data_IF_162582374906
#
_entry.id   IF_162582374906
#
_cell.length_a   1.000
_cell.length_b   1.000
_cell.length_c   1.000
_cell.angle_alpha   90.00
_cell.angle_beta   90.00
_cell.angle_gamma   90.00
#
_symmetry.space_group_name_H-M   'P 1'
#
loop_
_entity.id
_entity.type
_entity.pdbx_description
1 polymer ?
#
# COMPACT_ATOMS: atom_id res chain seq x y z
N UNK A 1 31.97 7.03 -26.28
CA UNK A 1 31.09 7.43 -25.21
C UNK A 1 30.31 6.06 -24.76
N UNK A 2 30.57 5.54 -23.87
CA UNK A 2 29.36 4.44 -23.53
C UNK A 2 27.79 4.89 -23.09
N UNK A 3 27.38 4.78 -24.33
CA UNK A 3 25.54 5.00 -24.01
C UNK A 3 25.28 4.11 -22.85
N UNK A 4 25.01 4.44 -21.54
CA UNK A 4 24.94 3.69 -20.22
C UNK A 4 23.59 3.53 -20.39
N UNK A 5 23.02 2.21 -20.80
CA UNK A 5 21.81 1.49 -20.73
C UNK A 5 21.26 2.03 -19.73
N UNK A 6 19.89 3.18 -19.41
CA UNK A 6 19.58 3.43 -18.29
C UNK A 6 17.96 2.83 -17.85
N UNK A 7 18.02 2.18 -16.54
CA UNK A 7 16.63 1.34 -16.16
C UNK A 7 16.03 2.42 -15.49
N UNK A 8 14.70 2.93 -15.70
CA UNK A 8 14.19 3.58 -14.60
C UNK A 8 13.13 2.24 -13.50
N UNK A 9 13.19 2.57 -12.35
CA UNK A 9 11.89 1.61 -11.71
C UNK A 9 10.82 2.92 -10.96
N UNK A 10 9.68 2.24 -11.30
CA UNK A 10 8.96 3.33 -11.02
C UNK A 10 7.68 2.50 -9.58
N UNK A 11 7.55 3.51 -8.82
CA UNK A 11 6.64 2.49 -7.62
C UNK A 11 5.72 4.08 -7.35
N UNK A 12 4.66 3.51 -6.59
CA UNK A 12 2.99 4.39 -6.24
C UNK A 12 3.22 5.78 -6.13
N UNK A 13 4.34 6.65 -5.52
CA UNK A 13 4.67 7.48 -5.75
C UNK A 13 4.89 8.17 -6.86
N UNK A 14 4.81 7.72 -8.06
CA UNK A 14 4.85 8.27 -9.24
C UNK A 14 3.21 8.52 -9.84
N UNK A 15 2.33 7.52 -9.30
CA UNK A 15 1.20 7.54 -9.72
C UNK A 15 0.32 8.57 -9.21
N UNK A 16 0.88 8.91 -7.78
CA UNK A 16 0.46 10.00 -6.82
C UNK A 16 0.43 11.22 -7.14
N UNK A 17 1.50 11.55 -8.47
CA UNK A 17 1.91 13.10 -9.30
C UNK A 17 0.24 13.83 -9.13
N UNK A 18 0.42 14.98 -9.27
CA UNK A 18 -0.32 16.15 -9.58
C UNK A 18 -1.22 15.80 -10.90
N UNK A 19 -2.26 15.31 -10.97
CA UNK A 19 -3.17 15.15 -12.44
C UNK A 19 -3.16 13.84 -13.19
N UNK A 20 -2.51 12.76 -12.47
CA UNK A 20 -2.76 11.57 -12.21
C UNK A 20 -3.66 11.23 -10.47
N UNK A 21 -3.28 11.85 -9.59
CA UNK A 21 -4.01 11.98 -8.22
C UNK A 21 -4.38 10.24 -7.74
N UNK A 22 -3.86 9.25 -8.37
CA UNK A 22 -3.69 8.00 -7.57
C UNK A 22 -4.05 7.59 -6.56
N UNK A 23 -4.98 6.76 -6.15
CA UNK A 23 -4.93 6.37 -4.34
C UNK A 23 -3.72 5.61 -4.10
N UNK A 24 -3.33 6.10 -3.07
CA UNK A 24 -1.65 5.14 -2.52
C UNK A 24 -2.59 3.77 -1.55
N UNK A 25 -1.60 2.81 -0.87
CA UNK A 25 -2.44 1.35 -0.73
C UNK A 25 -3.36 1.55 0.23
N UNK A 26 -3.45 2.79 1.27
CA UNK A 26 -4.34 2.95 2.45
C UNK A 26 -5.30 3.57 2.21
N UNK A 27 -5.84 4.40 0.76
CA UNK A 27 -6.26 4.89 0.30
C UNK A 27 -7.15 4.25 -0.59
N UNK A 28 -6.85 2.69 -1.06
CA UNK A 28 -7.07 2.37 -2.38
C UNK A 28 -8.74 1.28 -1.69
N UNK A 29 -8.81 0.64 -0.18
CA UNK A 29 -10.35 0.39 0.41
C UNK A 29 -11.39 1.62 0.26
N UNK A 30 -11.25 2.79 0.35
CA UNK A 30 -12.38 3.41 0.41
C UNK A 30 -12.62 4.12 -0.73
N UNK A 31 -11.55 4.21 -1.47
CA UNK A 31 -11.87 4.59 -2.80
C UNK A 31 -12.56 3.73 -3.62
N UNK A 32 -12.25 2.08 -3.76
CA UNK A 32 -12.75 1.49 -4.17
C UNK A 32 -14.40 1.47 -3.93
N UNK A 33 -14.83 1.21 -2.06
CA UNK A 33 -15.69 1.23 -2.15
C UNK A 33 -16.63 2.45 -2.30
N UNK A 34 -16.18 3.83 -2.57
CA UNK A 34 -16.59 4.42 -2.97
C UNK A 34 -16.91 4.64 -4.28
N UNK A 35 -16.18 4.52 -5.07
CA UNK A 35 -16.46 3.70 -6.63
C UNK A 35 -17.65 2.78 -6.77
N UNK A 36 -17.46 2.13 -5.88
CA UNK A 36 -18.59 1.17 -6.23
C UNK A 36 -19.97 1.06 -5.95
N UNK A 37 -20.29 2.62 -5.14
CA UNK A 37 -21.18 2.87 -4.43
C UNK A 37 -21.96 4.41 -5.21
N UNK A 38 -21.22 4.91 -5.22
CA UNK A 38 -21.02 5.98 -6.15
C UNK A 38 -21.28 6.44 -7.40
N UNK A 39 -21.02 5.61 -8.19
CA UNK A 39 -20.66 5.71 -9.68
C UNK A 39 -21.72 4.45 -10.24
N UNK A 40 -21.99 4.85 -11.64
CA UNK A 40 -22.64 3.78 -12.25
C UNK A 40 -22.12 2.60 -12.58
N UNK A 41 -20.72 3.19 -13.17
CA UNK A 41 -20.38 2.10 -13.71
C UNK A 41 -19.56 1.24 -12.12
N UNK A 42 -19.10 1.27 -11.06
CA UNK A 42 -18.82 0.52 -10.17
C UNK A 42 -20.00 -0.11 -9.43
N UNK A 43 -21.61 0.49 -9.31
CA UNK A 43 -22.85 -0.16 -9.20
C UNK A 43 -22.92 -0.97 -10.18
N UNK A 44 -22.85 -0.74 -11.34
CA UNK A 44 -23.00 -2.05 -12.52
C UNK A 44 -22.01 -3.02 -12.09
N UNK A 45 -20.90 -3.07 -12.16
CA UNK A 45 -19.72 -3.99 -11.65
C UNK A 45 -20.49 -4.75 -10.72
N UNK A 46 -19.94 -3.99 -9.32
CA UNK A 46 -20.82 -4.70 -7.86
C UNK A 46 -21.83 -5.85 -8.55
N UNK A 47 -23.11 -5.03 -8.86
CA UNK A 47 -23.95 -5.92 -9.25
C UNK A 47 -23.74 -7.21 -10.39
N UNK A 48 -23.03 -6.81 -11.54
CA UNK A 48 -22.74 -8.10 -12.40
C UNK A 48 -21.97 -9.38 -11.31
N UNK A 49 -21.00 -8.68 -10.83
CA UNK A 49 -19.91 -9.90 -9.75
C UNK A 49 -21.08 -10.77 -9.33
N UNK A 50 -21.69 -10.06 -8.04
CA UNK A 50 -22.77 -10.21 -7.02
C UNK A 50 -23.99 -11.57 -7.95
N UNK A 51 -24.73 -10.97 -8.81
CA UNK A 51 -25.54 -12.35 -9.67
C UNK A 51 -24.93 -13.35 -9.92
N UNK A 52 -23.41 -13.52 -10.34
CA UNK A 52 -22.38 -14.50 -10.69
C UNK A 52 -21.60 -15.63 -9.73
N UNK A 53 -21.63 -14.95 -8.67
CA UNK A 53 -20.72 -15.24 -7.49
C UNK A 53 -22.02 -15.77 -6.20
N UNK A 54 -22.39 -17.18 -6.47
CA UNK A 54 -23.71 -17.03 -5.38
C UNK A 54 -23.07 -17.30 -4.04
N UNK A 55 -23.52 -16.41 -3.07
CA UNK A 55 -23.70 -16.71 -1.67
C UNK A 55 -22.27 -15.40 -1.03
N UNK A 56 -21.99 -14.20 -2.17
CA UNK A 56 -21.02 -13.52 -1.67
C UNK A 56 -21.61 -12.68 -0.64
N UNK A 57 -20.92 -12.54 0.69
CA UNK A 57 -21.26 -12.11 1.85
C UNK A 57 -20.61 -10.74 2.20
N UNK A 58 -19.84 -10.75 0.97
CA UNK A 58 -18.41 -9.66 1.57
C UNK A 58 -18.91 -8.26 1.10
N UNK A 59 -18.60 -7.34 1.97
CA UNK A 59 -18.58 -5.77 1.49
C UNK A 59 -17.60 -5.07 2.09
N UNK A 60 -17.07 -4.06 1.22
CA UNK A 60 -16.06 -2.98 1.34
C UNK A 60 -16.38 -2.08 2.87
N UNK A 61 -17.55 -1.70 2.71
CA UNK A 61 -18.15 -0.94 4.03
C UNK A 61 -17.88 -1.82 5.41
N UNK A 62 -17.98 -3.01 5.22
CA UNK A 62 -18.00 -3.46 6.56
C UNK A 62 -16.97 -4.12 7.11
N UNK A 63 -16.13 -4.19 5.94
CA UNK A 63 -14.15 -4.41 6.36
C UNK A 63 -13.95 -3.22 7.01
N UNK A 64 -14.43 -1.98 5.96
CA UNK A 64 -13.85 -0.39 6.84
C UNK A 64 -14.62 -0.07 8.14
N UNK A 65 -15.70 -0.47 8.54
CA UNK A 65 -16.35 -0.88 9.80
C UNK A 65 -15.55 -1.55 10.95
N UNK A 66 -15.48 -2.90 10.62
CA UNK A 66 -15.14 -3.36 11.59
C UNK A 66 -13.30 -3.08 11.59
N UNK A 67 -12.59 -2.64 11.19
CA UNK A 67 -11.16 -1.90 10.81
C UNK A 67 -11.47 -0.74 11.82
N UNK A 68 -12.20 0.34 11.70
CA UNK A 68 -12.84 1.23 13.05
C UNK A 68 -13.04 1.01 14.19
N UNK A 69 -13.67 -0.36 13.78
CA UNK A 69 -14.02 -1.02 15.30
C UNK A 69 -13.02 -1.78 15.89
N UNK A 70 -12.53 -2.53 15.33
CA UNK A 70 -10.95 -2.62 16.09
C UNK A 70 -10.16 -1.98 16.59
N UNK A 71 -9.59 -0.25 16.25
CA UNK A 71 -9.03 0.60 16.89
C UNK A 71 -9.48 0.35 18.01
N UNK A 72 -10.80 0.72 18.17
CA UNK A 72 -11.31 0.90 19.46
C UNK A 72 -10.71 -0.49 20.20
N UNK A 73 -10.30 -1.35 20.39
CA UNK A 73 -9.91 -2.33 21.09
C UNK A 73 -8.59 -2.79 21.28
N UNK A 74 -7.49 -1.97 20.31
CA UNK A 74 -6.46 -2.21 20.71
C UNK A 74 -5.94 -1.91 22.24
N UNK A 75 -4.61 -1.98 22.01
CA UNK A 75 -4.00 -1.59 23.50
C UNK A 75 -3.37 -0.49 23.20
N UNK A 76 -3.05 0.14 23.87
CA UNK A 76 -2.70 1.66 24.37
C UNK A 76 -1.23 1.64 23.66
N UNK A 77 -0.55 0.86 24.38
CA UNK A 77 0.58 0.79 23.64
C UNK A 77 0.81 0.27 21.89
N UNK A 78 -0.02 -1.00 21.53
CA UNK A 78 0.55 -0.94 20.23
C UNK A 78 -0.57 -0.02 18.79
N UNK A 79 -1.08 1.29 19.73
CA UNK A 79 -1.16 2.46 19.07
C UNK A 79 -0.04 3.59 19.17
N UNK A 80 0.76 3.21 20.17
CA UNK A 80 1.67 4.66 20.14
C UNK A 80 2.33 5.13 18.95
N UNK A 81 2.87 4.17 18.09
CA UNK A 81 3.42 4.64 16.75
C UNK A 81 2.75 4.94 15.97
N UNK A 82 1.24 5.05 15.84
CA UNK A 82 0.31 5.86 15.33
C UNK A 82 -0.12 6.90 16.02
N UNK A 83 0.10 7.02 17.08
CA UNK A 83 -0.44 8.42 17.58
C UNK A 83 1.13 9.38 17.43
N UNK A 84 1.75 8.80 17.38
CA UNK A 84 2.71 9.44 16.93
C UNK A 84 3.04 10.28 15.15
N UNK A 85 2.79 9.35 14.90
CA UNK A 85 2.54 9.94 13.44
C UNK A 85 1.71 10.95 13.21
N UNK A 86 0.04 10.90 13.87
CA UNK A 86 -1.11 12.04 13.95
C UNK A 86 -0.44 13.19 14.53
N UNK A 87 0.55 13.01 15.64
CA UNK A 87 0.86 14.39 16.23
C UNK A 87 1.98 14.99 15.15
N UNK A 88 2.60 14.32 14.94
CA UNK A 88 3.56 15.05 13.57
C UNK A 88 2.43 15.37 12.02
N UNK A 89 1.98 14.70 12.20
CA UNK A 89 0.67 15.69 11.18
C UNK A 89 0.25 16.81 11.44
N UNK A 90 -0.74 16.61 12.49
CA UNK A 90 -1.20 17.98 13.52
C UNK A 90 -0.34 18.81 13.68
N UNK A 91 1.46 19.00 13.23
CA UNK A 91 2.53 19.91 14.12
C UNK A 91 2.73 20.70 12.53
N UNK A 92 2.50 19.48 11.45
CA UNK A 92 2.87 20.05 9.98
C UNK A 92 1.39 20.37 9.19
N UNK A 93 0.36 20.78 9.96
CA UNK A 93 -1.03 20.99 9.08
C UNK A 93 -1.00 22.83 9.65
N UNK A 94 -1.22 23.56 8.43
CA UNK A 94 -1.48 24.82 8.26
C UNK A 94 -2.42 25.24 9.33
N UNK A 95 -1.84 27.09 10.26
CA UNK A 95 -3.06 27.36 10.73
C UNK A 95 -4.25 28.28 10.35
N UNK A 96 -4.81 27.62 9.05
CA UNK A 96 -5.92 28.32 8.33
C UNK A 96 -7.30 27.93 8.62
N UNK A 97 -8.54 28.51 8.32
CA UNK A 97 -9.95 28.31 8.35
C UNK A 97 -10.04 26.53 8.33
N UNK A 98 -9.41 26.72 7.00
CA UNK A 98 -9.52 25.30 6.02
C UNK A 98 -9.29 24.04 5.98
N UNK A 99 -8.23 23.97 7.39
CA UNK A 99 -7.61 23.15 7.85
C UNK A 99 -7.83 22.71 9.21
N UNK A 100 -8.44 23.97 9.92
CA UNK A 100 -8.91 23.82 11.65
C UNK A 100 -10.12 22.81 12.15
N UNK A 101 -10.62 22.07 11.79
CA UNK A 101 -11.65 21.10 11.74
C UNK A 101 -10.74 20.10 12.09
N UNK A 102 -10.03 19.79 10.57
CA UNK A 102 -8.57 18.70 10.80
C UNK A 102 -7.93 18.96 12.01
N UNK A 103 -7.19 19.42 12.13
CA UNK A 103 -6.44 19.99 13.02
C UNK A 103 -6.79 19.66 14.17
N UNK A 104 -8.11 19.83 14.62
CA UNK A 104 -8.85 19.95 15.93
C UNK A 104 -9.06 18.46 15.84
N UNK A 105 -9.64 17.83 15.41
CA UNK A 105 -9.66 16.35 15.11
C UNK A 105 -8.67 15.49 15.31
N UNK A 106 -7.44 15.92 14.80
CA UNK A 106 -6.11 15.31 14.89
C UNK A 106 -5.80 15.76 16.58
N UNK A 107 -5.73 16.63 17.10
CA UNK A 107 -5.60 17.15 18.52
C UNK A 107 -6.54 16.23 19.16
N UNK A 108 -7.76 16.10 19.23
CA UNK A 108 -8.92 15.63 19.96
C UNK A 108 -9.20 13.73 20.17
N UNK A 109 -8.37 13.38 18.70
CA UNK A 109 -8.01 11.84 18.80
C UNK A 109 -6.54 11.36 19.74
N UNK A 110 -5.45 12.40 19.59
CA UNK A 110 -4.10 12.76 20.57
C UNK A 110 -4.67 12.57 22.03
N UNK A 111 -5.30 13.60 22.02
CA UNK A 111 -5.34 13.72 23.77
C UNK A 111 -6.18 12.39 24.28
N UNK A 112 -7.52 12.05 23.68
CA UNK A 112 -8.11 10.79 24.01
C UNK A 112 -7.40 9.91 24.16
N UNK A 113 -6.18 9.48 23.02
CA UNK A 113 -4.97 8.19 23.42
C UNK A 113 -4.18 8.76 24.44
N UNK A 114 -3.58 9.52 24.86
CA UNK A 114 -2.85 10.08 26.19
C UNK A 114 -3.21 9.92 27.39
N UNK A 115 -4.69 10.20 27.53
CA UNK A 115 -5.68 9.82 28.59
C UNK A 115 -5.23 8.56 28.67
N UNK A 116 -6.19 7.57 27.15
CA UNK A 116 -6.02 6.21 27.49
C UNK A 116 -4.75 5.29 28.13
N UNK A 117 -3.62 5.92 27.83
CA UNK A 117 -2.53 5.35 27.86
C UNK A 117 -1.89 6.48 29.44
N UNK A 118 -2.59 7.02 30.11
CA UNK A 118 -1.65 7.80 31.16
C UNK A 118 -2.53 6.85 32.44
N UNK A 119 -4.10 6.31 31.96
CA UNK A 119 -4.61 5.21 32.55
C UNK A 119 -3.79 4.11 32.66
N UNK A 120 -3.42 3.47 31.39
CA UNK A 120 -2.90 2.22 31.38
C UNK A 120 -1.48 2.24 31.96
N UNK A 121 -0.92 3.47 32.10
CA UNK A 121 0.47 3.32 32.65
C UNK A 121 0.69 3.14 34.22
N UNK A 122 -0.75 3.98 34.81
CA UNK A 122 -0.80 4.05 36.40
C UNK A 122 -1.01 2.90 36.87
N UNK A 123 -1.72 2.02 35.97
CA UNK A 123 -2.51 0.42 36.52
C UNK A 123 -0.71 -0.30 36.57
N UNK A 124 -0.26 -0.24 36.51
CA UNK A 124 1.00 -0.76 36.86
C UNK A 124 1.96 -0.46 38.33
N UNK A 125 2.09 -1.25 39.53
CA UNK A 125 2.81 -1.46 40.05
C UNK A 125 3.90 -0.41 39.66
N UNK A 126 4.02 0.91 40.17
CA UNK A 126 5.18 1.77 40.06
C UNK A 126 6.69 1.25 41.29
N UNK A 127 7.70 1.46 40.76
CA UNK A 127 9.60 1.27 41.66
C UNK A 127 8.48 1.65 42.84
N UNK A 128 7.87 2.77 43.38
CA UNK A 128 7.95 3.20 44.98
C UNK A 128 6.93 2.01 45.82
N UNK A 129 5.64 1.64 44.96
CA UNK A 129 4.99 0.93 45.75
C UNK A 129 5.73 -0.45 45.64
N UNK A 130 6.16 -0.86 44.73
CA UNK A 130 7.14 -2.47 44.46
C UNK A 130 8.06 -2.15 45.58
N UNK A 131 9.15 -0.99 46.00
CA UNK A 131 9.97 -1.09 47.51
C UNK A 131 8.98 -1.20 48.45
N UNK A 132 7.52 -0.49 48.68
CA UNK A 132 7.28 -0.49 49.87
C UNK A 132 6.37 -2.01 50.03
N UNK A 133 5.82 -2.49 49.25
CA UNK A 133 5.74 -4.03 49.29
C UNK A 133 6.61 -5.02 49.53
N UNK A 134 7.71 -4.78 49.09
CA UNK A 134 9.13 -5.38 49.24
C UNK A 134 9.42 -4.90 50.96
N UNK A 135 9.35 -4.16 51.58
CA UNK A 135 9.08 -3.63 52.64
C UNK A 135 8.56 -4.18 53.71
N UNK A 136 6.99 -4.36 53.10
CA UNK A 136 5.93 -4.34 54.12
C UNK A 136 5.91 -6.44 54.03
N UNK A 137 6.42 -6.96 53.59
CA UNK A 137 6.19 -8.35 53.19
C UNK A 137 7.52 -9.32 53.03
N UNK A 138 8.81 -8.53 53.04
CA UNK A 138 10.00 -8.99 53.05
C UNK A 138 9.85 -10.31 52.05
N UNK A 139 10.79 -11.58 53.33
CA UNK A 139 10.27 -13.18 52.17
C UNK A 139 9.34 -13.53 51.49
N UNK A 140 8.39 -12.79 51.85
CA UNK A 140 6.99 -13.07 51.23
C UNK A 140 6.80 -12.62 50.02
N UNK A 141 7.36 -11.66 49.48
CA UNK A 141 7.36 -10.53 49.02
C UNK A 141 7.36 -11.03 46.95
N UNK A 142 8.43 -12.35 46.92
CA UNK A 142 8.67 -12.99 45.12
C UNK A 142 7.18 -13.64 45.30
N UNK A 143 6.27 -13.90 46.45
CA UNK A 143 4.99 -14.59 45.51
C UNK A 143 4.06 -13.90 45.25
N UNK A 144 3.72 -12.70 45.12
CA UNK A 144 3.44 -11.56 44.92
C UNK A 144 3.91 -11.38 43.36
N UNK A 145 2.90 -11.59 42.18
CA UNK A 145 3.26 -11.18 40.77
C UNK A 145 3.17 -9.77 40.39
N UNK A 146 4.61 -9.00 40.90
CA UNK A 146 4.79 -7.52 40.42
C UNK A 146 4.65 -6.87 39.48
N UNK A 147 5.12 -7.91 38.64
CA UNK A 147 5.00 -7.61 36.98
C UNK A 147 3.59 -7.33 36.64
N UNK A 148 2.64 -7.88 37.27
CA UNK A 148 0.85 -7.63 37.14
C UNK A 148 0.75 -6.10 37.77
N UNK A 149 -0.62 -6.14 36.87
CA UNK A 149 -1.50 -5.15 36.36
C UNK A 149 -2.05 -4.62 37.76
N UNK A 150 -2.75 -3.66 38.79
CA UNK A 150 -3.52 -3.13 39.55
C UNK A 150 -4.83 -4.10 39.03
N UNK A 151 -5.12 -3.45 37.80
CA UNK A 151 -6.04 -3.85 37.86
C UNK A 151 -5.78 -4.65 35.92
N UNK A 152 -7.02 -5.27 35.65
CA UNK A 152 -6.94 -6.09 34.63
C UNK A 152 -8.20 -5.22 33.63
N UNK A 153 -7.28 -3.96 32.78
CA UNK A 153 -7.97 -3.81 31.77
C UNK A 153 -8.65 -4.19 30.32
N UNK A 154 -7.92 -5.46 30.61
CA UNK A 154 -8.22 -6.12 29.30
C UNK A 154 -9.71 -6.80 29.79
N UNK A 155 -10.32 -6.39 30.64
CA UNK A 155 -11.78 -7.11 31.34
C UNK A 155 -12.32 -5.90 30.94
N UNK A 156 -12.15 -4.36 30.95
CA UNK A 156 -12.39 -2.99 30.91
C UNK A 156 -12.16 -2.66 29.58
N UNK A 157 -13.67 -2.68 29.15
CA UNK A 157 -14.19 -2.08 27.64
C UNK A 157 -13.94 -0.71 28.14
N UNK A 158 -13.22 0.08 26.66
CA UNK A 158 -13.71 1.53 26.78
C UNK A 158 -15.06 2.15 26.76
N UNK A 159 -15.44 3.25 26.80
CA UNK A 159 -16.79 3.47 26.84
C UNK A 159 -17.52 3.67 25.54
N UNK A 160 -18.80 3.50 25.32
CA UNK A 160 -19.49 3.60 24.22
C UNK A 160 -19.38 5.04 23.59
N UNK A 161 -19.74 6.24 24.45
CA UNK A 161 -18.96 7.68 24.37
C UNK A 161 -17.77 7.86 23.54
N UNK A 162 -16.46 7.15 23.99
CA UNK A 162 -15.25 6.97 23.44
C UNK A 162 -15.16 6.76 22.24
N UNK A 163 -15.71 5.16 22.08
CA UNK A 163 -16.24 4.61 20.87
C UNK A 163 -17.02 5.29 19.62
N UNK A 164 -17.81 6.09 20.29
CA UNK A 164 -18.57 6.80 19.23
C UNK A 164 -18.36 7.80 18.60
N UNK A 165 -17.21 8.42 19.37
CA UNK A 165 -16.35 9.60 19.46
C UNK A 165 -15.15 9.36 18.13
N UNK A 166 -14.46 8.24 18.57
CA UNK A 166 -13.55 8.09 17.80
C UNK A 166 -14.16 7.64 16.41
N UNK A 167 -15.49 6.68 15.99
CA UNK A 167 -15.77 5.88 14.99
C UNK A 167 -16.50 7.54 14.32
N UNK A 168 -17.01 8.48 14.85
CA UNK A 168 -17.61 9.74 13.85
C UNK A 168 -16.67 10.09 13.88
N UNK A 169 -15.37 10.74 14.17
CA UNK A 169 -14.48 11.28 13.85
C UNK A 169 -13.70 10.59 12.23
N UNK A 170 -13.39 9.49 12.47
CA UNK A 170 -12.34 8.15 11.63
C UNK A 170 -13.87 8.33 10.45
N UNK A 171 -15.01 8.55 10.22
CA UNK A 171 -15.81 8.15 9.43
C UNK A 171 -15.99 9.65 8.61
N UNK A 172 -16.10 10.62 9.60
CA UNK A 172 -16.04 12.20 8.55
C UNK A 172 -14.45 12.32 7.77
N UNK A 173 -13.46 11.76 8.38
CA UNK A 173 -12.25 11.69 7.76
C UNK A 173 -12.14 10.99 6.19
N UNK A 174 -12.92 9.75 6.90
CA UNK A 174 -12.74 8.85 5.33
C UNK A 174 -13.58 9.44 4.26
N UNK A 175 -14.33 10.27 4.92
CA UNK A 175 -15.62 10.84 3.37
C UNK A 175 -14.75 12.23 3.00
N UNK A 176 -13.75 12.84 3.24
CA UNK A 176 -13.66 13.90 3.44
C UNK A 176 -12.00 13.69 2.73
N UNK A 177 -11.64 14.07 1.18
CA UNK A 177 -10.60 13.98 0.39
C UNK A 177 -9.48 14.58 0.70
N UNK A 178 -9.71 14.83 1.93
CA UNK A 178 -8.02 15.85 2.66
C UNK A 178 -7.80 15.06 3.76
N UNK A 179 -8.72 14.14 4.23
CA UNK A 179 -8.55 14.07 5.74
C UNK A 179 -6.90 12.96 6.37
N UNK A 180 -6.26 13.73 6.21
CA UNK A 180 -4.77 12.98 6.95
C UNK A 180 -4.38 12.47 7.87
N UNK A 181 -5.52 13.09 8.82
CA UNK A 181 -5.33 12.43 10.34
C UNK A 181 -6.28 11.10 10.66
N UNK A 182 -7.22 10.99 9.70
CA UNK A 182 -8.27 9.74 9.73
C UNK A 182 -7.44 8.60 9.07
N UNK A 183 -6.88 9.06 7.93
CA UNK A 183 -5.68 8.18 7.19
C UNK A 183 -4.63 7.48 8.08
N UNK A 184 -4.09 8.31 8.85
CA UNK A 184 -2.75 7.77 9.70
C UNK A 184 -3.57 6.73 10.73
N UNK A 185 -4.11 7.06 11.13
CA UNK A 185 -5.09 5.99 12.54
C UNK A 185 -5.66 4.38 11.56
N UNK A 186 -6.23 4.36 10.32
CA UNK A 186 -6.53 3.47 9.95
C UNK A 186 -5.95 2.69 8.59
N UNK A 187 -4.62 3.53 8.00
CA UNK A 187 -3.64 3.07 7.19
C UNK A 187 -3.60 1.78 7.32
N UNK A 188 -2.99 1.17 8.19
CA UNK A 188 -2.47 -0.22 9.23
C UNK A 188 -3.61 -1.51 8.60
N UNK A 189 -4.55 -0.60 8.66
CA UNK A 189 -5.97 -1.38 8.65
C UNK A 189 -7.31 -1.67 7.65
N UNK A 190 -6.84 -0.76 6.88
CA UNK A 190 -7.36 -0.52 5.53
C UNK A 190 -6.25 -0.91 3.87
N UNK A 191 -5.35 -1.91 4.77
CA UNK A 191 -4.56 -1.88 3.35
C UNK A 191 -5.51 -3.40 2.78
N UNK A 192 -5.82 -3.12 1.76
CA UNK A 192 -6.34 -3.86 0.52
C UNK A 192 -5.38 -5.29 0.30
N UNK A 193 -4.01 -4.77 0.24
CA UNK A 193 -3.17 -6.30 -0.31
C UNK A 193 -2.97 -7.64 1.07
N UNK A 194 -2.99 -7.01 2.30
CA UNK A 194 -3.02 -8.01 3.51
C UNK A 194 -4.58 -8.45 3.35
N UNK A 195 -6.24 -7.45 2.79
CA UNK A 195 -7.35 -8.43 2.49
C UNK A 195 -6.93 -9.30 1.50
N UNK A 196 -6.35 -9.36 0.45
CA UNK A 196 -6.50 -10.12 -0.86
C UNK A 196 -5.74 -11.22 0.10
N UNK A 197 -4.49 -11.11 0.39
CA UNK A 197 -3.71 -12.10 1.18
C UNK A 197 -4.96 -12.79 1.67
N UNK A 198 -5.17 -12.35 2.89
CA UNK A 198 -5.87 -13.29 3.80
C UNK A 198 -6.95 -14.45 2.70
N UNK A 199 -7.19 -13.54 1.68
CA UNK A 199 -8.67 -13.87 0.87
C UNK A 199 -7.88 -15.36 0.06
N UNK A 200 -6.77 -14.68 -0.40
CA UNK A 200 -5.94 -15.58 -1.40
C UNK A 200 -5.39 -16.98 -0.73
N UNK A 201 -5.50 -17.13 0.55
CA UNK A 201 -5.35 -18.14 1.06
C UNK A 201 -6.21 -19.54 1.20
N UNK A 202 -7.85 -18.94 1.02
CA UNK A 202 -8.83 -19.21 0.25
C UNK A 202 -8.24 -20.63 -0.83
N UNK A 203 -7.47 -20.48 -1.87
CA UNK A 203 -7.10 -21.26 -2.61
C UNK A 203 -6.01 -22.18 -2.46
N UNK A 204 -4.91 -22.57 -1.36
CA UNK A 204 -4.51 -23.31 -0.64
C UNK A 204 -5.18 -24.21 0.11
N UNK A 205 -6.13 -23.65 1.56
CA UNK A 205 -6.66 -24.45 2.36
C UNK A 205 -8.10 -25.08 1.36
N UNK A 206 -8.54 -24.87 0.45
CA UNK A 206 -9.44 -24.76 -0.30
C UNK A 206 -10.81 -24.32 0.24
N UNK A 207 -11.20 -23.67 0.90
CA UNK A 207 -12.45 -22.37 1.42
C UNK A 207 -12.97 -21.30 0.87
N UNK A 208 -13.65 -22.14 0.05
CA UNK A 208 -14.90 -21.77 -1.23
C UNK A 208 -14.93 -20.37 -0.72
N UNK A 209 -15.90 -19.55 -0.02
CA UNK A 209 -15.84 -18.45 1.16
C UNK A 209 -14.73 -17.57 0.60
N UNK A 210 -13.61 -17.67 0.81
CA UNK A 210 -12.37 -17.28 0.82
C UNK A 210 -12.16 -16.85 -1.08
N UNK A 211 -12.05 -17.75 -1.12
CA UNK A 211 -11.71 -17.87 -2.42
C UNK A 211 -12.82 -17.18 -3.06
N UNK A 212 -14.11 -16.88 -3.26
CA UNK A 212 -15.00 -15.94 -3.37
C UNK A 212 -15.14 -14.95 -3.27
N UNK A 213 -14.47 -14.71 -1.79
CA UNK A 213 -14.23 -13.59 -1.64
C UNK A 213 -12.77 -12.89 -2.49
N UNK A 214 -12.14 -13.31 -3.00
CA UNK A 214 -10.67 -12.74 -3.04
C UNK A 214 -10.91 -12.51 -4.56
N UNK A 215 -11.56 -13.15 -5.16
CA UNK A 215 -11.87 -13.06 -6.87
C UNK A 215 -12.71 -12.11 -6.87
N UNK A 216 -14.23 -11.66 -5.91
CA UNK A 216 -14.71 -10.07 -6.04
C UNK A 216 -13.90 -9.08 -5.72
N UNK A 217 -13.15 -9.32 -4.63
CA UNK A 217 -11.79 -8.26 -4.09
C UNK A 217 -11.15 -7.60 -5.54
N UNK A 218 -10.83 -8.72 -6.34
CA UNK A 218 -9.64 -8.61 -6.91
C UNK A 218 -10.14 -8.07 -8.09
N UNK A 219 -11.53 -8.38 -8.82
CA UNK A 219 -11.92 -8.02 -9.79
C UNK A 219 -12.14 -6.30 -10.09
N UNK A 220 -13.24 -5.81 -8.44
CA UNK A 220 -13.45 -4.81 -8.00
C UNK A 220 -12.22 -3.72 -8.37
N UNK A 221 -10.97 -4.55 -7.13
CA UNK A 221 -9.91 -3.41 -7.53
C UNK A 221 -9.36 -2.92 -9.09
N UNK A 222 -9.08 -4.88 -9.91
CA UNK A 222 -9.10 -4.21 -11.46
C UNK A 222 -10.16 -3.22 -12.47
N UNK A 223 -11.06 -3.36 -11.66
CA UNK A 223 -11.97 -2.66 -12.38
C UNK A 223 -11.92 -1.02 -12.38
N UNK A 224 -11.62 -0.57 -10.42
CA UNK A 224 -11.64 1.02 -10.21
C UNK A 224 -10.18 0.68 -11.51
N UNK A 225 -9.15 -0.01 -11.08
CA UNK A 225 -8.02 0.83 -11.41
C UNK A 225 -7.80 1.12 -13.25
N UNK A 226 -8.44 0.44 -13.84
CA UNK A 226 -8.79 0.63 -15.51
C UNK A 226 -9.81 1.91 -15.30
N UNK A 227 -10.53 1.57 -14.57
CA UNK A 227 -11.60 3.05 -14.42
C UNK A 227 -10.65 4.15 -14.45
N UNK A 228 -10.07 4.60 -13.34
CA UNK A 228 -8.67 5.80 -12.94
C UNK A 228 -7.77 5.69 -14.35
N UNK A 229 -7.25 4.44 -14.58
CA UNK A 229 -6.48 4.65 -15.98
C UNK A 229 -7.13 5.71 -17.22
N UNK A 230 -8.03 4.95 -17.65
CA UNK A 230 -9.02 5.90 -18.58
C UNK A 230 -9.65 7.17 -18.62
N UNK A 231 -9.57 7.21 -16.83
CA UNK A 231 -10.39 8.64 -16.67
C UNK A 231 -8.78 9.72 -17.02
N UNK A 232 -7.62 9.20 -16.51
CA UNK A 232 -6.15 9.62 -16.36
C UNK A 232 -6.06 10.36 -18.32
N UNK A 233 -5.70 8.94 -18.37
CA UNK A 233 -6.13 9.45 -20.42
C UNK A 233 -6.93 10.52 -20.92
N UNK A 234 -8.16 10.48 -20.81
CA UNK A 234 -9.07 11.16 -21.07
C UNK A 234 -8.84 12.54 -20.43
N UNK A 235 -8.29 12.84 -19.29
CA UNK A 235 -7.99 14.23 -18.79
C UNK A 235 -6.97 15.03 -19.39
N UNK A 236 -5.63 14.56 -19.64
CA UNK A 236 -4.49 15.10 -19.94
C UNK A 236 -3.67 14.67 -21.30
N UNK A 237 -3.68 15.53 -22.31
CA UNK A 237 -2.86 15.57 -22.92
C UNK A 237 -1.83 14.72 -23.35
N UNK A 238 -1.26 15.40 -22.27
CA UNK A 238 0.39 14.64 -21.73
C UNK A 238 0.25 14.03 -20.53
N UNK A 239 0.79 12.74 -20.29
CA UNK A 239 1.00 12.01 -18.86
C UNK A 239 1.70 12.71 -18.17
N UNK A 240 1.16 13.11 -16.84
CA UNK A 240 2.52 14.11 -15.91
C UNK A 240 3.57 13.04 -15.52
N UNK A 241 4.39 13.17 -15.39
CA UNK A 241 5.82 12.29 -15.26
C UNK A 241 6.62 11.46 -16.60
N UNK A 242 5.15 10.72 -16.72
CA UNK A 242 6.22 9.72 -17.71
C UNK A 242 6.31 10.72 -18.95
N UNK A 243 5.25 11.34 -19.74
CA UNK A 243 5.88 12.05 -20.85
C UNK A 243 7.39 13.03 -20.81
N UNK A 244 7.83 13.13 -19.94
CA UNK A 244 9.11 13.71 -19.64
C UNK A 244 10.23 12.15 -19.90
N UNK A 245 9.60 10.97 -19.77
CA UNK A 245 10.86 10.41 -19.69
C UNK A 245 11.25 9.94 -20.69
N UNK A 246 12.94 9.79 -20.95
CA UNK A 246 14.06 9.83 -22.55
C UNK A 246 13.09 8.33 -22.57
N UNK A 247 12.59 8.34 -24.36
CA UNK A 247 12.22 7.01 -25.21
C UNK A 247 13.46 6.02 -25.12
N UNK A 248 14.63 6.04 -25.53
CA UNK A 248 15.71 5.63 -24.94
C UNK A 248 15.74 4.18 -24.10
N UNK A 249 15.02 4.71 -22.72
CA UNK A 249 15.34 4.16 -21.53
C UNK A 249 14.29 2.94 -21.39
N UNK A 250 14.48 1.94 -20.75
CA UNK A 250 13.44 0.74 -20.67
C UNK A 250 13.46 0.85 -18.80
N UNK A 251 11.87 0.56 -19.10
CA UNK A 251 11.00 0.72 -17.14
C UNK A 251 10.57 -0.36 -17.05
N UNK A 252 11.16 -0.73 -15.53
CA UNK A 252 10.49 -1.77 -14.54
C UNK A 252 9.54 -0.66 -13.53
N UNK A 253 7.99 -0.95 -14.06
CA UNK A 253 6.76 -0.46 -13.43
C UNK A 253 6.34 -1.31 -11.86
N UNK A 254 6.42 -1.19 -10.45
CA UNK A 254 5.65 -1.91 -9.75
C UNK A 254 4.25 -1.59 -9.39
N UNK A 255 3.63 -0.32 -10.33
CA UNK A 255 2.57 0.38 -10.34
C UNK A 255 1.21 -0.41 -11.63
N UNK A 256 0.22 -1.21 -11.24
CA UNK A 256 -0.84 -1.42 -12.44
C UNK A 256 -1.02 -1.06 -13.53
N UNK A 257 -1.32 0.27 -13.56
CA UNK A 257 -1.54 1.76 -14.97
C UNK A 257 -0.92 1.28 -16.01
N UNK A 258 -1.29 2.11 -17.06
CA UNK A 258 -0.76 1.25 -18.04
C UNK A 258 0.10 2.42 -18.43
N UNK A 259 0.27 3.34 -17.88
CA UNK A 259 1.07 4.58 -17.95
C UNK A 259 2.27 5.01 -18.50
N UNK A 260 3.10 4.04 -17.62
CA UNK A 260 4.53 3.33 -18.64
C UNK A 260 4.56 3.09 -20.19
N UNK A 261 4.11 2.05 -20.05
CA UNK A 261 3.66 1.44 -21.34
C UNK A 261 3.18 2.09 -22.61
N UNK A 262 2.51 2.97 -22.10
CA UNK A 262 1.87 4.12 -22.88
C UNK A 262 2.84 5.07 -23.67
N UNK A 263 3.85 5.15 -22.92
CA UNK A 263 5.12 5.97 -23.28
C UNK A 263 6.44 5.40 -23.85
N UNK A 264 7.06 4.47 -23.49
CA UNK A 264 8.12 4.07 -23.64
C UNK A 264 7.73 2.37 -24.28
N UNK A 265 6.50 1.84 -24.88
CA UNK A 265 5.64 0.72 -25.61
C UNK A 265 6.54 -0.39 -24.91
N UNK A 266 5.72 -1.50 -25.03
CA UNK A 266 5.04 -2.61 -24.30
C UNK A 266 7.20 -3.62 -24.32
N UNK A 267 7.70 -3.71 -25.13
CA UNK A 267 8.67 -3.93 -25.67
C UNK A 267 9.85 -3.19 -24.48
N UNK A 268 9.73 -2.09 -23.91
CA UNK A 268 10.30 -1.86 -23.28
C UNK A 268 9.89 -1.38 -21.63
N UNK A 269 9.01 -2.47 -21.61
CA UNK A 269 8.17 -1.99 -19.84
C UNK A 269 8.44 -3.60 -19.68
N UNK A 270 8.65 -4.05 -18.27
CA UNK A 270 8.45 -4.82 -17.57
C UNK A 270 7.15 -4.42 -16.36
N UNK A 271 6.22 -4.78 -16.38
CA UNK A 271 5.12 -4.68 -14.89
C UNK A 271 5.61 -5.87 -14.20
N UNK A 272 6.12 -5.52 -13.31
CA UNK A 272 6.54 -6.72 -12.29
C UNK A 272 5.94 -7.06 -11.36
N UNK A 273 4.43 -6.58 -10.86
CA UNK A 273 3.31 -7.08 -10.27
C UNK A 273 2.41 -7.16 -11.38
N UNK A 274 2.84 -7.60 -12.32
CA UNK A 274 1.40 -7.03 -13.54
C UNK A 274 0.81 -6.30 -14.01
N UNK A 275 -0.45 -6.05 -14.24
CA UNK A 275 -0.98 -5.21 -15.23
C UNK A 275 -2.55 -5.28 -15.53
N UNK A 276 -2.98 -4.25 -16.29
CA UNK A 276 -4.22 -4.49 -16.63
C UNK A 276 -4.63 -5.15 -17.44
N UNK A 277 -4.02 -5.45 -18.45
CA UNK A 277 -4.06 -5.94 -19.45
C UNK A 277 -4.06 -7.66 -19.75
N UNK A 278 -3.95 -8.46 -18.76
CA UNK A 278 -4.03 -9.51 -18.55
C UNK A 278 -4.69 -10.18 -17.23
N UNK A 279 -5.10 -11.68 -17.40
CA UNK A 279 -5.79 -12.17 -15.95
C UNK A 279 -5.04 -13.65 -16.23
N UNK A 280 -5.36 -14.40 -14.78
CA UNK A 280 -4.99 -15.44 -15.09
C UNK A 280 -6.04 -16.75 -14.56
N UNK A 281 -5.90 -18.15 -15.51
CA UNK A 281 -7.11 -18.95 -15.19
C UNK A 281 -6.30 -19.91 -13.76
N UNK A 282 -6.77 -19.74 -12.73
CA UNK A 282 -6.33 -20.18 -11.50
C UNK A 282 -6.05 -22.14 -11.90
N UNK A 283 -7.20 -22.69 -12.38
CA UNK A 283 -6.78 -24.50 -12.52
C UNK A 283 -5.75 -24.90 -13.20
N UNK A 284 -5.49 -23.91 -14.43
CA UNK A 284 -4.04 -24.82 -15.04
C UNK A 284 -2.67 -23.49 -15.18
N UNK A 285 -3.18 -22.38 -14.55
CA UNK A 285 -1.86 -20.88 -14.52
C UNK A 285 -1.32 -20.68 -15.07
N UNK A 286 -2.83 -20.47 -16.59
CA UNK A 286 -2.21 -19.81 -17.63
C UNK A 286 -2.74 -18.40 -17.46
N UNK A 287 -1.55 -17.33 -18.20
CA UNK A 287 -1.62 -15.98 -18.54
C UNK A 287 -2.51 -15.75 -19.40
N UNK A 288 -3.48 -14.72 -19.63
CA UNK A 288 -4.32 -14.71 -20.86
C UNK A 288 -4.35 -13.06 -20.89
N UNK A 289 -4.51 -12.81 -21.93
CA UNK A 289 -4.95 -11.29 -22.38
C UNK A 289 -6.37 -11.47 -22.64
N UNK A 290 -6.86 -9.95 -22.34
CA UNK A 290 -7.72 -9.06 -22.90
C UNK A 290 -8.01 -8.88 -23.65
N UNK A 291 -8.93 -8.83 -25.34
CA UNK A 291 -9.05 -8.37 -26.15
C UNK A 291 -9.18 -6.50 -26.32
N UNK A 292 -8.20 -5.78 -26.78
CA UNK A 292 -8.86 -4.53 -26.66
C UNK A 292 -9.30 -3.60 -25.80
N UNK A 293 -8.68 -4.38 -24.53
CA UNK A 293 -8.53 -3.85 -23.16
C UNK A 293 -9.22 -2.51 -23.05
N UNK A 294 -8.28 -1.60 -23.70
CA UNK A 294 -7.66 -0.14 -23.43
C UNK A 294 -9.48 0.52 -24.25
N UNK A 295 -10.17 -0.03 -24.83
CA UNK A 295 -11.26 0.86 -25.69
C UNK A 295 -12.61 -0.05 -25.12
N UNK A 296 -12.42 -0.60 -24.05
CA UNK A 296 -13.54 -1.39 -23.39
C UNK A 296 -13.97 -0.93 -22.48
N UNK A 297 -15.44 -0.57 -21.84
CA UNK A 297 -15.79 -0.07 -20.51
C UNK A 297 -15.52 -1.83 -19.57
N UNK A 298 -15.19 -1.71 -18.01
CA UNK A 298 -14.59 -2.84 -17.52
C UNK A 298 -15.53 -3.82 -17.11
N UNK A 299 -17.09 -3.30 -17.13
CA UNK A 299 -18.31 -4.30 -17.13
C UNK A 299 -18.39 -5.17 -18.08
N UNK A 300 -17.78 -4.58 -19.38
CA UNK A 300 -17.78 -5.73 -20.89
C UNK A 300 -17.02 -6.84 -21.11
N UNK A 301 -15.99 -6.30 -20.29
CA UNK A 301 -14.52 -7.22 -20.29
C UNK A 301 -14.85 -8.16 -19.50
N UNK A 302 -15.48 -7.70 -18.19
CA UNK A 302 -15.74 -8.84 -17.15
C UNK A 302 -17.06 -9.46 -17.40
N UNK A 303 -17.86 -9.06 -18.33
CA UNK A 303 -19.12 -9.83 -18.80
C UNK A 303 -18.61 -10.65 -19.81
N UNK A 304 -18.01 -10.61 -20.71
CA UNK A 304 -17.38 -11.12 -21.83
C UNK A 304 -15.96 -12.22 -21.75
N UNK A 305 -15.54 -12.07 -20.96
CA UNK A 305 -14.08 -12.90 -20.68
C UNK A 305 -13.86 -13.64 -19.57
N UNK A 306 -14.86 -12.95 -18.29
CA UNK A 306 -14.25 -13.38 -17.08
C UNK A 306 -15.98 -14.38 -16.47
N UNK A 307 -16.75 -13.51 -16.50
CA UNK A 307 -18.11 -13.87 -15.71
C UNK A 307 -18.55 -15.39 -16.52
N UNK A 308 -18.86 -15.79 -17.95
CA UNK A 308 -18.75 -16.90 -18.71
C UNK A 308 -18.46 -17.75 -18.84
N UNK A 309 -16.44 -17.82 -18.39
CA UNK A 309 -15.78 -18.55 -18.55
C UNK A 309 -15.45 -19.18 -16.76
N UNK A 310 -16.18 -18.59 -15.38
CA UNK A 310 -15.65 -18.98 -14.14
C UNK A 310 -16.75 -19.99 -13.86
N UNK A 311 -16.47 -20.92 -12.42
CA UNK A 311 -17.25 -21.55 -12.30
C UNK A 311 -17.19 -22.11 -10.99
N UNK A 312 -17.77 -21.96 -9.76
CA UNK A 312 -17.46 -22.11 -8.63
C UNK A 312 -18.38 -23.55 -7.87
N UNK A 313 -17.52 -24.52 -7.48
CA UNK A 313 -18.16 -25.78 -7.14
C UNK A 313 -18.23 -25.89 -5.54
N UNK A 314 -19.55 -25.73 -5.10
CA UNK A 314 -20.13 -25.53 -3.52
C UNK A 314 -19.46 -27.19 -2.85
N UNK A 315 -19.69 -28.45 -3.69
CA UNK A 315 -19.32 -29.18 -3.32
C UNK A 315 -17.88 -29.72 -2.95
N UNK A 316 -17.09 -29.21 -4.62
CA UNK A 316 -15.35 -29.37 -3.94
C UNK A 316 -15.17 -28.36 -4.58
N UNK A 317 -14.75 -27.51 -3.52
CA UNK A 317 -13.25 -26.07 -4.53
C UNK A 317 -12.86 -26.36 -5.28
N UNK A 318 -11.52 -27.28 -5.20
CA UNK A 318 -10.81 -27.77 -5.51
C UNK A 318 -11.03 -27.55 -7.17
N UNK A 319 -12.11 -27.84 -7.58
CA UNK A 319 -12.55 -28.13 -9.15
C UNK A 319 -13.37 -26.49 -9.56
N UNK A 320 -13.24 -25.62 -8.81
CA UNK A 320 -13.91 -24.30 -8.88
C UNK A 320 -12.62 -23.91 -9.95
N UNK A 321 -13.41 -23.34 -11.26
CA UNK A 321 -12.74 -22.58 -12.43
C UNK A 321 -12.78 -21.06 -12.34
N UNK A 322 -11.55 -20.71 -11.47
CA UNK A 322 -11.24 -19.32 -11.07
C UNK A 322 -10.65 -18.41 -12.05
N UNK A 323 -11.29 -17.25 -12.63
CA UNK A 323 -10.27 -16.50 -13.09
C UNK A 323 -10.09 -15.35 -12.53
N UNK A 324 -8.56 -14.58 -12.20
CA UNK A 324 -8.43 -14.04 -10.99
C UNK A 324 -7.55 -12.56 -12.32
N UNK A 325 -7.45 -11.17 -12.01
CA UNK A 325 -6.78 -10.61 -12.72
C UNK A 325 -5.34 -10.75 -12.50
N UNK A 326 -4.08 -10.33 -13.72
CA UNK A 326 -2.87 -10.55 -13.61
C UNK A 326 -2.29 -9.33 -12.69
N UNK A 327 -2.90 -9.03 -11.15
CA UNK A 327 -2.22 -8.16 -9.84
C UNK A 327 -1.97 -8.60 -9.13
N UNK A 328 -0.70 -8.73 -8.62
CA UNK A 328 0.04 -9.46 -7.83
C UNK A 328 0.76 -8.21 -6.51
N UNK A 329 -0.67 -8.35 -5.61
CA UNK A 329 -0.73 -7.00 -4.65
C UNK A 329 0.93 -7.08 -3.87
N UNK A 330 1.62 -6.23 -3.68
CA UNK A 330 3.43 -6.31 -3.01
C UNK A 330 3.08 -6.77 -1.63
N UNK A 331 3.30 -8.32 -2.05
CA UNK A 331 3.39 -8.84 -0.65
C UNK A 331 4.32 -9.86 -0.47
N UNK A 332 5.14 -9.86 0.79
CA UNK A 332 6.03 -10.58 1.64
C UNK A 332 6.39 -11.89 0.70
N UNK A 333 5.37 -12.35 0.62
CA UNK A 333 4.98 -14.10 0.45
C UNK A 333 3.96 -13.78 -1.45
N UNK A 334 5.15 -14.26 -2.33
CA UNK A 334 4.09 -13.60 -3.68
C UNK A 334 3.79 -15.44 -4.25
N UNK A 335 2.56 -15.54 -4.07
CA UNK A 335 2.36 -16.75 -4.71
C UNK A 335 2.74 -16.65 -6.39
N UNK A 336 3.62 -17.80 -6.61
CA UNK A 336 3.48 -18.00 -8.09
C UNK A 336 2.24 -18.45 -8.93
N UNK A 337 1.81 -17.67 -9.29
CA UNK A 337 0.71 -17.37 -9.89
C UNK A 337 0.22 -18.21 -11.33
N UNK A 338 1.91 -17.55 -12.00
CA UNK A 338 2.23 -18.26 -13.05
C UNK A 338 3.51 -18.55 -13.56
N UNK A 339 4.16 -19.64 -14.58
CA UNK A 339 5.34 -19.25 -15.06
C UNK A 339 5.61 -17.95 -15.61
N UNK A 340 4.67 -17.34 -16.49
CA UNK A 340 5.17 -16.48 -16.85
C UNK A 340 5.59 -14.94 -15.88
N UNK A 341 5.54 -15.10 -14.31
CA UNK A 341 6.07 -14.40 -13.51
C UNK A 341 7.60 -14.34 -13.40
N UNK A 342 7.70 -16.22 -13.05
CA UNK A 342 9.30 -16.29 -13.07
C UNK A 342 10.02 -15.70 -13.86
N UNK A 343 9.47 -15.84 -15.35
CA UNK A 343 10.52 -15.65 -16.54
C UNK A 343 10.51 -13.98 -16.85
N UNK A 344 9.55 -13.09 -16.16
CA UNK A 344 9.43 -11.73 -15.86
C UNK A 344 10.00 -11.24 -14.67
N UNK A 345 10.12 -11.72 -13.44
CA UNK A 345 10.97 -11.24 -12.72
C UNK A 345 13.05 -11.80 -12.74
N UNK A 346 12.82 -13.05 -13.42
CA UNK A 346 14.16 -13.20 -14.52
C UNK A 346 14.70 -12.11 -15.22
N UNK A 347 13.73 -11.73 -15.99
CA UNK A 347 13.95 -10.43 -17.02
C UNK A 347 14.68 -9.33 -16.65
N UNK A 348 13.58 -8.84 -15.39
CA UNK A 348 13.68 -7.69 -14.71
C UNK A 348 14.92 -7.61 -13.95
N UNK A 349 15.46 -8.29 -13.35
CA UNK A 349 16.56 -8.87 -12.36
C UNK A 349 18.00 -8.44 -13.97
N UNK A 350 17.78 -9.29 -15.26
CA UNK A 350 18.84 -9.18 -16.71
C UNK A 350 19.13 -7.77 -16.47
N UNK A 351 17.57 -7.09 -16.69
CA UNK A 351 17.89 -5.56 -17.25
C UNK A 351 18.55 -4.46 -16.14
N UNK A 352 18.27 -4.79 -15.10
CA UNK A 352 19.02 -3.94 -13.73
C UNK A 352 20.56 -4.65 -13.77
N UNK A 353 20.67 -5.70 -13.89
CA UNK A 353 22.21 -6.23 -13.87
C UNK A 353 22.99 -5.78 -15.14
N UNK A 354 22.27 -5.79 -15.75
CA UNK A 354 22.83 -4.92 -17.47
C UNK A 354 22.44 -3.65 -17.62
N UNK A 355 22.23 -3.03 -16.10
CA UNK A 355 22.10 -1.44 -16.53
C UNK A 355 23.75 -0.89 -16.11
N UNK A 356 24.11 0.59 -16.81
CA UNK A 356 25.08 1.37 -16.58
C UNK A 356 24.71 2.17 -15.31
N UNK A 357 23.08 2.83 -15.60
CA UNK A 357 22.31 3.85 -14.44
C UNK A 357 20.92 2.92 -14.19
N UNK A 358 21.15 2.99 -12.36
CA UNK A 358 19.20 2.30 -12.36
C UNK A 358 18.84 4.00 -11.68
N UNK A 359 17.45 3.93 -12.07
CA UNK A 359 16.81 5.45 -12.33
C UNK A 359 15.61 4.67 -10.99
N UNK A 360 15.42 5.39 -9.84
CA UNK A 360 14.47 4.93 -8.78
C UNK A 360 13.34 6.06 -8.76
N UNK A 361 12.15 6.05 -9.05
CA UNK A 361 11.32 6.78 -8.87
C UNK A 361 9.95 6.84 -8.05
N UNK A 362 9.60 7.34 -6.78
CA UNK A 362 8.32 7.13 -6.12
C UNK A 362 8.17 5.48 -5.46
N UNK A 363 8.99 4.70 -5.37
CA UNK A 363 9.10 3.59 -4.61
C UNK A 363 9.76 3.78 -3.24
N UNK A 364 8.92 3.03 -2.50
CA UNK A 364 9.22 2.99 -1.18
C UNK A 364 10.16 1.95 -0.43
N UNK A 365 10.80 1.28 -1.02
CA UNK A 365 11.37 0.09 -0.52
C UNK A 365 10.77 -0.22 0.49
N UNK A 366 9.90 -0.74 0.73
CA UNK A 366 8.90 -2.00 1.44
C UNK A 366 9.25 -3.02 1.53
N UNK A 367 9.35 -4.07 2.68
CA UNK A 367 9.54 -5.07 3.28
C UNK A 367 8.26 -5.72 2.05
N UNK A 368 7.25 -4.94 2.10
CA UNK A 368 6.29 -5.98 1.50
C UNK A 368 6.74 -6.52 0.09
N UNK A 369 7.98 -5.65 -0.73
CA UNK A 369 8.20 -5.82 -1.99
C UNK A 369 9.80 -6.49 -2.03
N UNK A 370 9.79 -7.45 -0.88
CA UNK A 370 11.50 -7.95 -0.31
C UNK A 370 12.15 -8.53 -1.35
N UNK A 371 11.34 -9.21 -2.49
CA UNK A 371 11.74 -10.33 -3.45
C UNK A 371 11.85 -9.26 -4.61
N UNK A 372 11.61 -8.37 -5.18
CA UNK A 372 12.06 -6.83 -5.89
C UNK A 372 13.32 -5.91 -4.97
N UNK A 373 13.50 -5.88 -3.64
CA UNK A 373 14.24 -5.65 -2.63
C UNK A 373 15.66 -6.86 -3.32
N UNK A 374 15.47 -7.99 -3.53
CA UNK A 374 16.70 -8.35 -3.62
C UNK A 374 17.58 -8.40 -4.47
N UNK A 375 16.76 -7.79 -5.49
CA UNK A 375 17.60 -7.78 -7.15
C UNK A 375 17.63 -6.59 -6.74
N UNK A 376 17.76 -5.41 -5.98
CA UNK A 376 18.04 -4.31 -5.83
C UNK A 376 19.48 -4.29 -4.99
N UNK A 377 19.48 -4.90 -4.37
CA UNK A 377 20.59 -5.91 -3.37
C UNK A 377 22.01 -5.88 -3.85
N UNK A 378 21.68 -6.67 -5.23
CA UNK A 378 22.38 -7.51 -6.03
C UNK A 378 23.13 -6.30 -7.23
N UNK A 379 22.45 -5.22 -6.95
CA UNK A 379 23.11 -3.95 -7.84
C UNK A 379 24.25 -3.19 -7.34
N UNK A 380 25.38 -3.73 -6.35
CA UNK A 380 26.25 -3.45 -5.81
C UNK A 380 27.46 -2.95 -7.07
N UNK A 381 27.92 -1.31 -6.18
CA UNK A 381 28.65 -0.77 -7.03
C UNK A 381 28.08 -0.47 -8.78
N UNK A 382 26.75 -0.44 -8.92
CA UNK A 382 25.84 0.43 -9.49
C UNK A 382 25.98 1.56 -9.27
N UNK A 383 26.03 2.61 -10.15
CA UNK A 383 24.90 4.38 -10.22
C UNK A 383 23.91 3.85 -9.99
N UNK A 384 23.34 4.36 -8.96
CA UNK A 384 21.66 4.41 -8.38
C UNK A 384 21.01 5.55 -8.26
N UNK A 385 20.03 6.40 -8.23
CA UNK A 385 19.47 7.17 -7.98
C UNK A 385 18.43 6.63 -7.71
N UNK A 386 18.17 7.57 -6.40
CA UNK A 386 16.74 7.33 -6.04
C UNK A 386 15.70 8.56 -5.68
N UNK A 387 14.46 9.06 -6.03
CA UNK A 387 14.01 10.09 -6.00
C UNK A 387 12.59 9.96 -5.37
N UNK A 388 12.34 10.91 -4.44
CA UNK A 388 11.28 10.76 -3.50
C UNK A 388 11.13 12.00 -2.46
N UNK A 389 9.66 11.81 -2.08
CA UNK A 389 9.43 13.59 -0.95
C UNK A 389 10.04 13.00 0.19
N UNK A 390 10.46 11.72 0.52
CA UNK A 390 10.83 11.19 1.96
C UNK A 390 12.45 10.35 2.06
N UNK A 391 12.94 10.46 0.69
CA UNK A 391 13.93 9.69 0.22
C UNK A 391 14.93 10.29 1.66
N UNK A 392 15.26 11.20 2.14
CA UNK A 392 16.13 11.53 3.41
C UNK A 392 15.26 11.87 4.89
N UNK A 393 13.93 11.19 4.96
CA UNK A 393 13.56 10.87 6.55
C UNK A 393 14.70 9.47 6.83
N UNK A 394 14.32 9.59 7.83
CA UNK A 394 14.98 8.00 9.10
C UNK A 394 14.35 7.46 8.88
N UNK A 395 12.99 7.08 8.56
CA UNK A 395 12.37 5.98 8.00
C UNK A 395 12.61 5.41 6.62
N UNK A 396 12.97 6.17 6.04
CA UNK A 396 13.38 5.92 4.35
C UNK A 396 14.90 5.71 4.33
N UNK A 397 15.60 6.03 5.11
CA UNK A 397 17.12 6.01 4.93
C UNK A 397 17.17 4.36 5.79
N UNK A 398 16.49 3.98 6.87
CA UNK A 398 16.54 2.71 7.46
C UNK A 398 16.12 1.91 6.43
N UNK A 399 15.49 2.00 5.37
CA UNK A 399 15.32 1.14 4.28
C UNK A 399 16.55 1.08 2.83
N UNK A 400 16.95 2.13 2.85
CA UNK A 400 17.92 1.96 2.33
C UNK A 400 19.11 1.59 2.70
N UNK A 401 19.14 1.15 3.91
CA UNK A 401 20.35 0.95 4.63
C UNK A 401 19.85 -0.64 4.60
N UNK A 402 19.22 -1.15 4.56
CA UNK A 402 18.68 -2.70 4.65
C UNK A 402 19.17 -3.07 3.55
N UNK A 403 18.73 -2.40 2.49
CA UNK A 403 19.28 -2.71 0.96
C UNK A 403 20.49 -2.96 0.52
N UNK A 404 21.03 -1.68 0.71
CA UNK A 404 22.82 -1.47 0.28
C UNK A 404 23.63 -1.53 1.26
N UNK A 405 23.32 -1.73 2.76
CA UNK A 405 24.38 -1.68 3.65
C UNK A 405 24.87 -0.55 3.71
N UNK A 406 24.32 0.32 3.63
CA UNK A 406 25.31 1.67 3.94
C UNK A 406 24.17 2.53 4.85
N UNK A 407 24.84 3.01 5.92
CA UNK A 407 24.46 3.79 7.37
C UNK A 407 23.90 5.32 6.65
N UNK A 408 23.26 5.82 7.67
CA UNK A 408 22.53 6.91 6.97
C UNK A 408 24.02 7.88 7.17
N UNK A 409 24.99 7.91 8.26
CA UNK A 409 25.68 8.63 8.68
C UNK A 409 26.90 8.55 7.49
N UNK A 410 26.73 7.91 6.37
CA UNK A 410 27.89 7.71 5.64
C UNK A 410 27.57 8.59 4.75
N UNK A 411 26.45 9.01 3.79
CA UNK A 411 26.05 10.17 3.34
C UNK A 411 26.39 11.69 3.30
N UNK A 412 26.65 11.83 2.32
CA UNK A 412 27.27 13.29 2.38
C UNK A 412 26.15 14.64 1.66
N UNK A 413 25.71 15.40 2.65
CA UNK A 413 24.74 16.25 1.46
C UNK A 413 25.08 17.23 0.86
N UNK A 414 24.12 17.12 -0.34
CA UNK A 414 24.37 17.81 -1.54
C UNK A 414 22.85 18.40 -2.09
N UNK A 415 23.90 19.61 -2.88
CA UNK A 415 22.20 20.27 -3.95
C UNK A 415 22.49 19.39 -5.11
N UNK A 416 21.53 18.77 -5.82
CA UNK A 416 21.18 18.42 -7.03
C UNK A 416 20.09 18.72 -7.34
N UNK A 417 19.74 19.35 -8.52
CA UNK A 417 19.05 20.06 -10.00
C UNK A 417 17.89 20.98 -8.91
N UNK A 418 18.92 21.82 -7.85
CA UNK A 418 18.64 22.97 -6.86
C UNK A 418 17.57 22.13 -5.52
N UNK A 419 18.16 20.80 -5.82
CA UNK A 419 17.01 20.27 -4.19
C UNK A 419 17.96 19.06 -3.36
N UNK A 420 17.35 19.41 -2.11
CA UNK A 420 18.23 18.52 -1.50
C UNK A 420 18.41 16.95 -1.81
N UNK A 421 19.90 16.67 -1.62
CA UNK A 421 20.08 15.32 -1.90
C UNK A 421 21.43 15.05 -1.06
N UNK A 422 21.41 13.81 -0.75
CA UNK A 422 22.62 12.93 -0.44
C UNK A 422 23.13 12.14 -1.14
N UNK A 423 24.54 11.61 -0.84
CA UNK A 423 25.20 11.09 -2.09
C UNK A 423 26.28 10.18 -0.79
N UNK A 424 26.22 8.97 -0.94
CA UNK A 424 27.67 7.71 -0.71
C UNK A 424 27.41 7.12 -2.19
N UNK A 425 29.09 7.09 -2.41
CA UNK A 425 29.42 6.41 -3.28
C UNK A 425 28.81 6.63 -4.78
N UNK A 426 28.35 5.84 -5.29
CA UNK A 426 27.54 5.54 -6.73
C UNK A 426 25.68 5.41 -6.48
N UNK A 427 25.89 5.50 -4.78
CA UNK A 427 23.87 5.47 -4.37
C UNK A 427 23.67 7.27 -4.71
N UNK A 428 23.19 8.08 -5.12
CA UNK A 428 22.48 8.88 -4.75
C UNK A 428 20.94 8.79 -4.23
N UNK A 429 20.64 9.93 -3.05
CA UNK A 429 19.21 10.13 -2.76
C UNK A 429 18.98 11.73 -3.34
N UNK A 430 17.25 11.76 -3.94
CA UNK A 430 16.94 13.02 -4.34
C UNK A 430 15.85 13.51 -3.94
N UNK A 431 15.05 14.54 -2.69
CA UNK A 431 14.37 14.47 -2.10
C UNK A 431 13.15 15.65 -3.48
N UNK A 432 12.55 15.12 -3.74
CA UNK A 432 11.80 15.52 -4.86
C UNK A 432 10.69 14.96 -5.52
N UNK A 433 9.32 16.07 -5.76
CA UNK A 433 8.41 15.39 -6.08
C UNK A 433 8.55 14.40 -7.49
N UNK A 434 7.97 14.04 -7.94
CA UNK A 434 8.36 12.81 -9.04
C UNK A 434 8.11 13.86 -10.48
N UNK A 435 7.10 14.90 -10.51
CA UNK A 435 6.83 15.87 -11.83
C UNK A 435 8.16 17.07 -11.45
N UNK A 436 8.88 17.34 -10.77
CA UNK A 436 9.66 18.25 -10.47
C UNK A 436 11.42 18.11 -11.18
N UNK A 437 11.67 16.74 -11.57
CA UNK A 437 12.71 16.47 -11.76
C UNK A 437 12.87 16.42 -13.21
N UNK A 438 14.26 16.78 -13.29
CA UNK A 438 14.94 16.86 -15.29
C UNK A 438 15.66 15.75 -15.49
N UNK A 439 15.00 14.74 -16.27
CA UNK A 439 15.31 13.54 -16.74
C UNK A 439 16.77 13.74 -17.33
N UNK A 440 16.69 14.70 -18.16
CA UNK A 440 17.94 15.26 -19.60
C UNK A 440 19.18 14.94 -18.41
N UNK A 441 19.21 15.51 -17.01
CA UNK A 441 20.76 15.84 -16.60
C UNK A 441 20.75 14.39 -15.72
N UNK A 442 20.37 12.97 -16.42
CA UNK A 442 20.54 11.78 -16.08
C UNK A 442 20.92 11.25 -17.18
N UNK A 443 21.17 11.60 -18.70
CA UNK A 443 21.56 10.95 -19.84
C UNK A 443 23.07 10.93 -19.95
#
# INVERSE_FOLDING_TARGET
>A
MIDKNTILVTGAGVDKTPGIDFPLAAELLPAISDYLNNTEEGKSIDKLLRSKINGLRFRFERVINDAISDITQREPVQLKGTIQRIQEIVDQLPDDEEHSIQKKQGQLIVRLFNQLQQIATANYIDDETRKLIEEVFGDHAPEFGLDDCIVDIRKLSVSDTFKSILQYTLRQGLNSASNQISYALVSDLLNIEKLLIEKFLGFYNNKLSDIKNYVYIAWCFWAFLLCRDREVHGKVEQLPFYAYIPKSWKGITLNYTSFLASHLEERNTIYFHGGLSTYIRMDNRELLNFDNFKDKPPQELLASHICDNWFFDDDNPVNSRCLIPSLVPPLRLKPILSKEYIDLWYKAGQWLQEAGHVVIVGYSLNTADEHFNDLLRSLQGKRITVIGPDVLSDSYMKRVESIWGVSHNQFTNKQLQGKEAAQHREITLIKSLANEINFDEFL
#
